data_IF_621333282699
#
_entry.id   IF_621333282699
#
_cell.length_a   1.000
_cell.length_b   1.000
_cell.length_c   1.000
_cell.angle_alpha   90.00
_cell.angle_beta   90.00
_cell.angle_gamma   90.00
#
_symmetry.space_group_name_H-M   'P 1'
#
loop_
_entity.id
_entity.type
_entity.pdbx_description
1 polymer ?
#
# COMPACT_ATOMS: atom_id res chain seq x y z
N UNK A 1 -18.28 -0.01 24.04
CA UNK A 1 -16.98 0.05 24.33
C UNK A 1 -16.73 -0.47 22.80
N UNK A 2 -15.54 0.48 22.28
CA UNK A 2 -14.99 -0.11 21.35
C UNK A 2 -13.44 0.10 22.19
N UNK A 3 -13.30 -1.87 21.64
CA UNK A 3 -11.76 -2.12 22.04
C UNK A 3 -11.36 -2.03 20.52
N UNK A 4 -10.13 -1.21 20.84
CA UNK A 4 -8.99 -1.55 19.51
C UNK A 4 -7.78 -2.03 20.29
N UNK A 5 -7.68 -3.11 19.90
CA UNK A 5 -6.21 -4.40 20.26
C UNK A 5 -5.63 -3.48 19.58
N UNK A 6 -4.22 -4.10 19.45
CA UNK A 6 -3.36 -3.72 18.57
C UNK A 6 -2.12 -4.99 19.07
N UNK A 7 -1.84 -6.05 18.24
CA UNK A 7 -0.77 -6.98 18.65
C UNK A 7 -0.01 -6.91 18.13
N UNK A 8 1.38 -6.75 17.80
CA UNK A 8 2.87 -6.56 16.93
C UNK A 8 2.99 -8.52 17.00
N UNK A 9 3.75 -9.11 15.99
CA UNK A 9 4.32 -10.43 15.74
C UNK A 9 5.08 -10.03 14.65
N UNK A 10 6.37 -11.16 14.79
CA UNK A 10 6.89 -11.46 14.32
C UNK A 10 6.85 -12.94 12.98
N UNK A 11 5.68 -13.82 13.86
CA UNK A 11 4.93 -14.46 13.03
C UNK A 11 3.75 -14.74 12.47
N UNK A 12 3.17 -15.17 11.59
CA UNK A 12 1.99 -15.08 11.19
C UNK A 12 1.03 -15.35 12.13
N UNK A 13 -0.27 -14.93 12.03
CA UNK A 13 -1.78 -15.64 12.70
C UNK A 13 -1.38 -17.26 12.80
N UNK A 14 -1.82 -17.78 13.45
CA UNK A 14 -1.79 -19.18 13.59
C UNK A 14 -3.47 -19.47 13.42
N UNK A 15 -3.41 -20.20 12.31
CA UNK A 15 -4.54 -20.77 11.38
C UNK A 15 -5.51 -21.81 12.54
N UNK A 16 -7.14 -21.49 12.48
CA UNK A 16 -8.14 -22.45 12.88
C UNK A 16 -7.59 -23.66 11.58
N UNK A 17 -8.62 -24.82 12.34
CA UNK A 17 -8.65 -25.76 11.29
C UNK A 17 -9.58 -25.33 10.11
N UNK A 18 -11.18 -24.65 11.06
CA UNK A 18 -12.04 -24.14 10.03
C UNK A 18 -10.79 -23.03 8.98
N UNK A 19 -10.31 -22.72 8.90
CA UNK A 19 -9.86 -20.85 8.08
C UNK A 19 -8.69 -22.15 7.32
N UNK A 20 -8.00 -22.91 7.67
CA UNK A 20 -7.22 -23.98 6.66
C UNK A 20 -8.00 -24.58 5.62
N UNK A 21 -9.55 -25.54 5.72
CA UNK A 21 -10.15 -25.63 5.46
C UNK A 21 -10.47 -25.08 3.87
N UNK A 22 -10.89 -23.58 4.71
CA UNK A 22 -11.54 -22.36 3.68
C UNK A 22 -10.79 -21.87 2.75
N UNK A 23 -9.27 -22.12 3.06
CA UNK A 23 -7.73 -21.73 2.26
C UNK A 23 -8.22 -22.35 1.37
N UNK A 24 -7.92 -23.93 1.58
CA UNK A 24 -8.26 -25.30 0.42
C UNK A 24 -9.23 -24.66 -0.62
N UNK A 25 -10.12 -24.54 0.14
CA UNK A 25 -11.04 -24.40 -0.27
C UNK A 25 -10.91 -23.95 -1.69
N UNK A 26 -10.02 -22.56 -1.69
CA UNK A 26 -10.13 -21.42 -1.98
C UNK A 26 -9.31 -21.76 -3.75
N UNK A 27 -9.23 -23.30 -3.42
CA UNK A 27 -8.35 -23.61 -4.37
C UNK A 27 -9.12 -24.68 -5.51
N UNK A 28 -10.86 -24.92 -5.31
CA UNK A 28 -11.44 -25.56 -6.20
C UNK A 28 -11.77 -25.48 -7.53
N UNK A 29 -11.37 -23.55 -7.51
CA UNK A 29 -11.72 -22.73 -8.55
C UNK A 29 -10.62 -22.04 -8.83
N UNK A 30 -9.93 -22.34 -10.07
CA UNK A 30 -8.95 -21.35 -10.66
C UNK A 30 -9.59 -20.72 -11.15
N UNK A 31 -8.69 -19.19 -11.34
CA UNK A 31 -9.19 -18.07 -12.09
C UNK A 31 -8.65 -18.53 -13.65
N UNK A 32 -9.10 -18.48 -14.84
CA UNK A 32 -8.83 -19.41 -15.95
C UNK A 32 -7.67 -18.03 -17.00
N UNK A 33 -6.73 -18.59 -17.26
CA UNK A 33 -5.50 -17.61 -18.09
C UNK A 33 -6.16 -16.56 -18.65
N UNK A 34 -7.13 -16.55 -19.59
CA UNK A 34 -7.59 -15.37 -20.00
C UNK A 34 -7.94 -14.39 -19.05
N UNK A 35 -8.90 -14.68 -18.03
CA UNK A 35 -9.19 -13.53 -16.87
C UNK A 35 -8.13 -13.07 -16.12
N UNK A 36 -7.04 -13.97 -15.77
CA UNK A 36 -5.77 -13.69 -15.58
C UNK A 36 -4.76 -12.50 -16.53
N UNK A 37 -4.95 -12.87 -17.47
CA UNK A 37 -4.52 -11.77 -18.64
C UNK A 37 -5.07 -10.39 -18.23
N UNK A 38 -6.92 -10.61 -18.43
CA UNK A 38 -7.23 -9.22 -18.75
C UNK A 38 -7.10 -8.70 -17.15
N UNK A 39 -7.11 -9.28 -16.57
CA UNK A 39 -7.04 -8.56 -14.89
C UNK A 39 -5.62 -7.63 -14.76
N UNK A 40 -4.67 -8.21 -15.54
CA UNK A 40 -3.68 -7.53 -15.79
C UNK A 40 -3.31 -6.29 -16.68
N UNK A 41 -4.00 -6.67 -17.88
CA UNK A 41 -4.46 -5.49 -19.04
C UNK A 41 -5.29 -4.66 -18.85
N UNK A 42 -5.94 -4.40 -17.69
CA UNK A 42 -7.02 -3.63 -17.57
C UNK A 42 -7.16 -3.25 -16.11
N UNK A 43 -5.86 -3.82 -15.37
CA UNK A 43 -5.31 -3.00 -13.75
C UNK A 43 -6.04 -1.51 -13.86
N UNK A 44 -5.56 -0.70 -14.49
CA UNK A 44 -5.55 0.87 -14.54
C UNK A 44 -7.22 1.22 -14.51
N UNK A 45 -7.62 0.39 -15.34
CA UNK A 45 -9.20 0.97 -15.50
C UNK A 45 -10.24 0.10 -14.56
N UNK A 46 -9.84 -0.94 -13.60
CA UNK A 46 -10.57 -1.39 -12.70
C UNK A 46 -10.04 -0.05 -11.25
N UNK A 47 -8.99 0.12 -11.16
CA UNK A 47 -8.98 1.47 -10.36
C UNK A 47 -9.36 2.57 -10.65
N UNK A 48 -9.83 3.52 -11.70
CA UNK A 48 -9.98 4.60 -12.60
C UNK A 48 -11.74 4.27 -12.13
N UNK A 49 -12.03 2.92 -12.22
CA UNK A 49 -13.60 2.96 -11.99
C UNK A 49 -14.14 2.51 -10.37
N UNK A 50 -13.12 2.37 -10.13
CA UNK A 50 -12.92 2.03 -8.46
C UNK A 50 -13.52 3.56 -7.53
N UNK A 51 -12.44 4.55 -7.89
CA UNK A 51 -12.33 6.14 -7.96
C UNK A 51 -13.90 6.59 -8.58
N UNK A 52 -14.05 6.47 -9.62
CA UNK A 52 -15.45 6.74 -10.38
C UNK A 52 -16.67 6.55 -9.49
N UNK A 53 -16.85 5.46 -8.30
CA UNK A 53 -17.84 5.06 -7.86
C UNK A 53 -17.97 5.48 -5.97
N UNK A 54 -17.00 5.61 -5.74
CA UNK A 54 -16.73 6.09 -4.61
C UNK A 54 -15.45 7.19 -4.31
N UNK A 55 -15.72 8.07 -5.81
CA UNK A 55 -14.63 9.25 -5.25
C UNK A 55 -13.78 9.88 -3.87
N UNK A 56 -13.98 10.53 -3.18
CA UNK A 56 -13.49 10.64 -1.86
C UNK A 56 -13.67 10.06 -1.03
N UNK A 57 -14.95 9.29 -0.92
CA UNK A 57 -15.74 9.08 0.71
C UNK A 57 -15.27 7.73 1.03
N UNK A 58 -14.25 6.73 0.27
CA UNK A 58 -14.52 5.08 0.61
C UNK A 58 -13.35 4.99 1.47
N UNK A 59 -12.57 5.63 1.65
CA UNK A 59 -10.78 5.82 2.63
C UNK A 59 -11.44 6.64 3.66
N UNK A 60 -11.12 6.59 4.58
CA UNK A 60 -10.84 7.80 5.90
C UNK A 60 -9.22 8.47 5.49
N UNK A 61 -9.14 9.67 6.34
CA UNK A 61 -8.57 10.16 6.62
C UNK A 61 -6.73 9.64 7.32
N UNK A 62 -5.94 9.48 6.87
CA UNK A 62 -5.41 8.57 7.43
C UNK A 62 -4.38 9.03 9.08
N UNK A 63 -4.82 9.87 9.86
CA UNK A 63 -4.42 10.60 10.62
C UNK A 63 -3.46 9.83 11.99
N UNK A 64 -3.38 8.76 11.88
CA UNK A 64 -2.54 7.65 12.74
C UNK A 64 -1.06 7.44 12.15
N UNK A 65 -0.65 7.55 11.00
CA UNK A 65 0.94 7.64 9.87
C UNK A 65 1.71 8.42 11.13
N UNK A 66 1.06 9.83 11.76
CA UNK A 66 2.00 10.02 12.49
C UNK A 66 2.11 9.70 13.68
N UNK A 67 1.50 9.13 14.39
CA UNK A 67 1.35 8.28 15.32
C UNK A 67 2.17 6.82 15.54
N UNK A 68 1.77 5.96 14.28
CA UNK A 68 2.71 4.67 13.91
C UNK A 68 4.30 4.85 12.88
N UNK A 69 4.39 6.11 12.73
CA UNK A 69 5.60 6.35 11.75
C UNK A 69 6.39 7.63 13.07
N UNK A 70 6.30 7.68 14.00
CA UNK A 70 6.50 9.05 14.51
C UNK A 70 8.00 9.72 13.42
N UNK A 71 8.82 9.29 13.12
CA UNK A 71 10.15 9.99 11.95
C UNK A 71 9.25 10.52 11.05
N UNK A 72 7.78 10.80 10.43
CA UNK A 72 7.59 11.26 9.49
C UNK A 72 6.68 12.46 10.31
N UNK A 73 6.40 12.86 12.03
CA UNK A 73 6.13 13.57 12.65
C UNK A 73 7.89 14.78 12.76
N UNK A 74 9.11 14.04 13.18
CA UNK A 74 9.82 14.68 13.34
C UNK A 74 10.74 15.00 11.99
N UNK A 75 10.17 14.64 10.67
CA UNK A 75 10.59 15.39 9.43
C UNK A 75 10.50 16.92 10.12
N UNK A 76 12.04 17.31 9.87
CA UNK A 76 11.97 18.90 9.80
C UNK A 76 10.97 19.29 8.53
N UNK A 77 10.72 20.61 8.66
CA UNK A 77 10.17 21.53 7.09
C UNK A 77 10.99 21.54 5.87
N UNK A 78 11.91 20.66 5.34
CA UNK A 78 12.79 20.85 5.06
C UNK A 78 13.01 19.43 3.90
N UNK A 79 12.54 18.60 4.94
CA UNK A 79 12.12 17.34 4.19
C UNK A 79 11.26 17.21 2.80
N UNK A 80 11.67 16.11 1.64
CA UNK A 80 10.69 16.23 0.87
C UNK A 80 10.21 14.18 1.04
N UNK A 81 8.92 14.56 0.68
CA UNK A 81 8.23 13.13 0.61
C UNK A 81 7.37 12.22 -0.52
N UNK A 82 7.93 11.24 -1.31
CA UNK A 82 6.74 10.55 -2.36
C UNK A 82 6.01 9.73 -1.32
N UNK A 83 5.16 10.15 -1.78
CA UNK A 83 3.52 8.95 -2.00
C UNK A 83 3.19 8.39 -2.73
N UNK A 84 3.52 7.20 -3.27
CA UNK A 84 3.47 6.05 -4.24
C UNK A 84 1.82 5.71 -3.67
N UNK A 85 0.84 5.64 -4.74
CA UNK A 85 -0.74 5.06 -5.12
C UNK A 85 -1.57 6.06 -3.55
N UNK A 86 -0.83 7.29 -3.87
CA UNK A 86 -1.62 8.24 -3.22
C UNK A 86 -3.41 8.61 -3.29
N UNK A 87 -3.74 7.95 -4.02
CA UNK A 87 -5.08 8.04 -4.06
C UNK A 87 -5.99 9.24 -4.26
N UNK A 88 -6.61 9.10 -3.52
CA UNK A 88 -7.49 10.79 -3.30
C UNK A 88 -6.30 11.88 -1.96
N UNK A 89 -5.45 11.35 -1.74
CA UNK A 89 -5.09 11.91 -0.86
C UNK A 89 -5.04 11.66 0.81
N UNK A 90 -5.39 10.97 0.89
CA UNK A 90 -5.88 10.64 2.54
C UNK A 90 -4.46 10.40 3.40
N UNK A 91 -3.33 9.88 3.05
CA UNK A 91 -2.38 10.56 3.59
C UNK A 91 -1.81 11.46 3.76
N UNK A 92 -1.81 12.21 1.87
CA UNK A 92 -0.70 13.10 1.61
C UNK A 92 -1.41 14.40 2.81
N UNK A 93 -2.99 14.37 3.12
CA UNK A 93 -3.52 15.94 3.51
C UNK A 93 -3.48 16.12 4.98
N UNK A 94 -3.41 15.04 5.58
CA UNK A 94 -3.22 15.13 6.85
C UNK A 94 -1.43 15.68 7.58
N UNK A 95 -0.47 15.09 6.49
CA UNK A 95 0.56 15.76 6.55
C UNK A 95 0.94 16.94 6.17
N UNK A 96 -0.11 16.94 5.24
CA UNK A 96 0.11 18.82 4.79
C UNK A 96 -0.84 19.83 5.92
N UNK A 97 -1.45 19.51 6.91
CA UNK A 97 -2.29 19.52 8.03
C UNK A 97 -1.26 20.09 8.56
N UNK A 98 -0.17 19.09 9.16
CA UNK A 98 0.66 19.31 10.26
C UNK A 98 2.11 20.01 9.38
N UNK A 99 2.01 20.60 8.36
CA UNK A 99 3.28 21.48 7.85
C UNK A 99 4.44 21.00 7.44
N UNK A 100 4.72 19.52 7.76
CA UNK A 100 6.22 19.03 8.01
C UNK A 100 7.28 18.68 6.93
N UNK A 101 7.05 19.06 5.67
CA UNK A 101 7.46 19.04 4.42
C UNK A 101 7.66 20.39 3.57
N UNK A 102 8.53 20.16 2.85
CA UNK A 102 8.93 21.29 1.71
C UNK A 102 8.48 20.97 0.66
N UNK A 103 8.58 19.65 -0.27
CA UNK A 103 7.81 19.25 -0.88
C UNK A 103 7.46 17.83 -0.83
N UNK A 104 5.98 17.76 -1.64
CA UNK A 104 5.31 16.23 -1.55
C UNK A 104 5.21 15.53 -3.28
N UNK A 105 5.47 14.39 -3.41
CA UNK A 105 5.08 14.35 -4.90
C UNK A 105 4.36 12.95 -4.11
N UNK A 106 3.09 13.05 -4.72
CA UNK A 106 1.94 12.62 -5.07
C UNK A 106 2.03 11.84 -5.66
N UNK A 107 1.78 10.14 -6.23
CA UNK A 107 1.27 9.33 -7.58
C UNK A 107 0.48 8.46 -7.37
N UNK A 108 0.07 8.27 -8.12
CA UNK A 108 -1.19 7.08 -8.59
C UNK A 108 -1.83 6.50 -9.95
N UNK A 109 -1.92 5.43 -10.03
CA UNK A 109 -2.02 4.67 -11.43
C UNK A 109 -3.49 4.98 -11.51
N UNK A 110 -4.13 5.48 -10.96
CA UNK A 110 -5.54 6.40 -11.91
C UNK A 110 -5.44 7.83 -12.12
N UNK A 111 -5.58 8.23 -12.88
CA UNK A 111 -5.50 9.62 -13.72
C UNK A 111 -6.58 10.04 -12.81
N UNK A 112 -7.52 9.32 -12.23
CA UNK A 112 -8.85 10.08 -11.56
C UNK A 112 -8.84 10.53 -10.30
N UNK A 113 -8.16 9.31 -9.67
CA UNK A 113 -7.50 9.78 -8.49
C UNK A 113 -6.77 11.21 -8.10
N UNK A 114 -5.94 10.71 -8.94
CA UNK A 114 -4.67 12.41 -9.34
C UNK A 114 -5.69 13.51 -9.53
N UNK A 115 -6.78 13.71 -10.57
CA UNK A 115 -8.04 14.76 -10.48
C UNK A 115 -8.25 15.07 -9.27
N UNK A 116 -8.91 14.39 -8.17
CA UNK A 116 -9.68 14.43 -6.77
C UNK A 116 -8.26 15.34 -5.52
N UNK A 117 -7.01 14.44 -5.91
CA UNK A 117 -5.83 15.35 -5.21
C UNK A 117 -5.93 16.70 -5.97
N UNK A 118 -5.76 16.71 -7.16
CA UNK A 118 -5.68 18.53 -7.28
C UNK A 118 -6.74 19.08 -6.94
N UNK A 119 -8.02 18.61 -7.02
CA UNK A 119 -9.21 19.29 -6.71
C UNK A 119 -9.25 19.81 -5.01
N UNK A 120 -8.54 18.99 -4.35
CA UNK A 120 -8.59 19.21 -2.85
C UNK A 120 -8.19 21.06 -2.29
N UNK A 121 -9.39 21.14 -1.47
CA UNK A 121 -9.39 22.48 -1.27
C UNK A 121 -8.01 23.02 -0.43
N UNK A 122 -6.99 22.59 0.03
CA UNK A 122 -5.54 22.41 0.39
C UNK A 122 -4.37 21.75 -0.70
N UNK A 123 -4.82 21.70 -1.49
CA UNK A 123 -3.81 21.49 -2.64
C UNK A 123 -3.00 22.54 -3.11
N UNK A 124 -1.97 22.53 -2.87
CA UNK A 124 -0.83 23.68 -3.10
C UNK A 124 0.19 22.81 -3.82
N UNK A 125 0.38 23.80 -5.14
CA UNK A 125 0.97 23.35 -6.24
C UNK A 125 2.70 23.65 -5.95
N UNK A 126 2.65 24.85 -4.95
CA UNK A 126 3.98 24.91 -4.40
C UNK A 126 4.53 23.61 -3.68
N UNK A 127 3.72 23.12 -2.83
CA UNK A 127 4.06 22.14 -2.19
C UNK A 127 4.15 20.58 -2.80
N UNK A 128 3.00 20.44 -3.52
CA UNK A 128 2.12 19.33 -3.53
C UNK A 128 2.47 19.45 -5.39
N UNK A 129 3.33 18.24 -6.04
CA UNK A 129 3.54 17.78 -7.09
C UNK A 129 2.52 16.51 -6.87
N UNK A 130 1.75 16.74 -7.86
CA UNK A 130 0.45 15.19 -7.69
C UNK A 130 0.24 14.60 -9.55
N UNK A 131 0.77 13.26 -10.05
CA UNK A 131 1.25 13.22 -10.92
C UNK A 131 0.84 11.62 -11.55
N UNK A 132 -0.22 11.21 -12.27
CA UNK A 132 -0.53 9.95 -12.74
C UNK A 132 0.98 8.96 -12.86
N UNK A 133 1.10 8.22 -12.69
CA UNK A 133 2.24 7.64 -12.75
C UNK A 133 1.71 5.49 -12.38
N UNK A 134 2.18 4.80 -13.96
CA UNK A 134 2.65 3.72 -13.57
C UNK A 134 3.87 3.21 -12.75
N UNK A 135 3.75 2.95 -11.31
CA UNK A 135 5.65 2.99 -10.84
C UNK A 135 6.00 1.24 -11.23
N UNK A 136 5.35 0.78 -12.42
CA UNK A 136 5.80 -0.92 -12.94
C UNK A 136 6.91 -0.46 -13.93
N UNK A 137 6.49 0.78 -14.92
CA UNK A 137 7.20 1.55 -15.72
C UNK A 137 8.44 1.84 -15.67
N UNK A 138 9.52 2.11 -16.25
CA UNK A 138 10.59 2.54 -16.26
C UNK A 138 10.55 3.68 -16.43
N UNK A 139 11.54 4.39 -15.40
CA UNK A 139 11.34 6.58 -16.24
C UNK A 139 9.95 7.17 -15.02
N UNK A 140 8.73 6.12 -14.96
CA UNK A 140 8.01 6.44 -14.21
C UNK A 140 7.70 7.56 -13.49
N UNK A 141 8.56 7.35 -11.88
CA UNK A 141 8.77 8.30 -11.17
C UNK A 141 10.10 9.43 -11.71
N UNK A 142 11.52 9.27 -12.34
CA UNK A 142 12.51 9.86 -12.55
C UNK A 142 12.19 10.79 -13.62
N UNK A 143 10.95 10.51 -14.46
CA UNK A 143 10.73 12.07 -15.26
C UNK A 143 10.51 13.04 -15.04
N UNK A 144 9.45 12.92 -13.34
CA UNK A 144 9.17 13.59 -12.93
C UNK A 144 9.67 14.73 -11.70
N UNK A 145 9.99 13.29 -10.83
CA UNK A 145 10.94 13.90 -9.38
C UNK A 145 12.70 14.09 -10.27
N UNK A 146 13.11 15.30 -10.08
CA UNK A 146 14.41 15.08 -10.49
C UNK A 146 15.48 15.28 -9.22
N UNK A 147 15.14 15.58 -7.92
CA UNK A 147 15.66 15.88 -6.92
C UNK A 147 15.25 14.46 -6.08
N UNK A 148 16.28 13.69 -5.60
CA UNK A 148 15.70 12.69 -4.68
C UNK A 148 15.24 12.97 -3.09
N UNK A 149 13.73 11.70 -3.16
CA UNK A 149 13.21 13.09 -1.74
C UNK A 149 14.18 12.07 -0.58
N UNK A 150 13.45 12.12 0.81
CA UNK A 150 14.37 12.34 2.00
C UNK A 150 13.12 11.34 2.37
N UNK A 151 12.03 10.84 2.19
CA UNK A 151 10.86 10.02 2.66
C UNK A 151 10.28 9.47 1.25
N UNK A 152 10.04 8.13 1.40
CA UNK A 152 9.01 7.31 0.72
C UNK A 152 7.74 6.52 1.72
N UNK A 153 6.43 6.80 0.90
CA UNK A 153 5.56 6.18 1.58
C UNK A 153 5.11 4.96 1.02
N UNK A 154 4.58 3.58 1.34
CA UNK A 154 4.07 3.09 -0.01
C UNK A 154 2.58 2.19 0.94
N UNK A 155 1.32 2.41 1.19
CA UNK A 155 0.31 2.27 2.09
C UNK A 155 -0.79 1.38 0.87
N UNK A 156 -0.31 0.34 0.99
CA UNK A 156 -1.65 -0.55 0.77
C UNK A 156 -1.84 -0.27 -0.83
N UNK A 157 -0.41 -0.67 -1.92
CA UNK A 157 0.60 -0.19 -3.10
C UNK A 157 0.56 -1.61 -3.78
N UNK A 158 1.98 -2.12 -2.88
CA UNK A 158 2.05 -3.58 -4.25
C UNK A 158 1.10 -4.85 -4.06
N UNK A 159 0.51 -4.52 -2.94
CA UNK A 159 -0.82 -5.60 -3.01
C UNK A 159 -1.81 -5.26 -3.82
N UNK A 160 -2.14 -4.16 -4.58
CA UNK A 160 -2.45 -4.06 -5.89
C UNK A 160 -2.06 -4.32 -7.22
N UNK A 161 -0.54 -4.60 -7.20
CA UNK A 161 0.53 -4.89 -8.49
C UNK A 161 0.30 -6.67 -7.99
N UNK A 162 0.87 -7.03 -9.77
CA UNK A 162 1.04 -7.93 -9.47
C UNK A 162 2.52 -8.20 -9.32
N UNK A 163 2.81 -9.72 -8.50
CA UNK A 163 4.11 -10.33 -7.78
C UNK A 163 5.10 -9.82 -8.31
N UNK A 164 5.17 -10.15 -9.90
CA UNK A 164 5.99 -10.27 -10.94
C UNK A 164 6.94 -8.97 -10.97
N UNK A 165 6.46 -8.27 -10.60
CA UNK A 165 6.85 -6.38 -11.02
C UNK A 165 7.57 -5.97 -9.47
N UNK A 166 7.09 -6.91 -8.84
CA UNK A 166 7.44 -5.86 -7.25
C UNK A 166 9.16 -5.62 -7.48
N UNK A 167 9.53 -6.71 -7.63
CA UNK A 167 11.07 -5.79 -7.68
C UNK A 167 11.13 -4.74 -8.85
N UNK A 168 10.89 -4.75 -9.99
CA UNK A 168 10.78 -3.44 -10.99
C UNK A 168 10.01 -2.25 -10.42
N UNK A 169 9.03 -2.66 -9.14
CA UNK A 169 8.35 -1.59 -8.83
C UNK A 169 10.07 -0.40 -7.58
N UNK A 170 10.50 -1.32 -7.11
CA UNK A 170 11.81 -0.78 -5.99
C UNK A 170 13.00 -0.57 -7.03
N UNK A 171 13.37 -1.16 -8.51
CA UNK A 171 14.15 -0.58 -8.99
C UNK A 171 14.31 0.59 -9.73
N UNK A 172 12.73 0.92 -9.93
CA UNK A 172 12.31 2.66 -10.59
C UNK A 172 12.13 3.65 -9.64
N UNK A 173 12.17 3.42 -7.96
CA UNK A 173 12.47 3.95 -7.07
C UNK A 173 13.75 4.52 -6.47
N UNK A 174 14.99 3.64 -7.16
CA UNK A 174 16.30 3.70 -7.06
C UNK A 174 17.00 5.37 -7.74
N UNK A 175 16.79 5.79 -9.07
CA UNK A 175 16.92 6.70 -9.14
C UNK A 175 16.05 8.07 -8.72
N UNK A 176 15.16 7.90 -7.82
CA UNK A 176 14.28 9.06 -6.83
C UNK A 176 14.68 9.50 -6.00
N UNK A 177 15.37 8.35 -4.84
CA UNK A 177 16.14 8.37 -3.75
C UNK A 177 17.53 8.52 -3.69
N UNK A 178 17.93 8.78 -2.40
CA UNK A 178 19.07 8.69 -2.05
C UNK A 178 20.10 7.80 -1.09
N UNK A 179 20.91 7.58 -0.44
CA UNK A 179 21.41 6.95 0.76
C UNK A 179 20.88 7.80 2.09
N UNK A 180 19.97 6.79 3.05
CA UNK A 180 19.44 7.91 4.24
C UNK A 180 17.98 7.94 3.72
N UNK A 181 17.23 7.46 2.37
CA UNK A 181 15.97 7.65 2.10
C UNK A 181 15.25 6.64 2.95
N UNK A 182 14.16 7.51 4.25
CA UNK A 182 13.69 5.82 4.59
C UNK A 182 12.00 5.35 4.10
N UNK A 183 12.04 4.40 3.48
CA UNK A 183 10.23 4.17 2.96
C UNK A 183 9.84 3.40 4.25
N UNK A 184 8.33 3.99 4.46
CA UNK A 184 7.35 3.42 5.28
C UNK A 184 6.31 2.97 4.24
N UNK A 185 6.24 1.71 4.86
CA UNK A 185 5.59 0.50 3.99
C UNK A 185 4.45 -0.22 5.06
N UNK A 186 2.95 -0.39 4.04
CA UNK A 186 2.34 -0.79 5.27
C UNK A 186 1.30 -1.43 3.98
N UNK A 187 0.99 -3.27 4.34
CA UNK A 187 0.12 -3.92 3.47
C UNK A 187 -0.10 -4.66 4.26
N UNK A 188 -1.45 -5.32 3.55
CA UNK A 188 -1.83 -6.34 3.74
C UNK A 188 -0.84 -7.41 4.12
N UNK A 189 -1.52 -8.18 5.67
CA UNK A 189 -0.21 -9.12 6.55
C UNK A 189 -0.90 -10.94 5.65
N UNK A 190 -0.35 -11.89 5.84
CA UNK A 190 -0.66 -13.15 5.72
C UNK A 190 -1.86 -13.54 6.87
N UNK A 191 -2.55 -14.39 6.12
CA UNK A 191 -3.98 -14.76 6.95
C UNK A 191 -4.96 -13.52 7.12
N UNK A 192 -4.61 -12.10 6.97
CA UNK A 192 -5.52 -11.36 7.10
C UNK A 192 -7.11 -11.82 6.79
N UNK A 193 -8.04 -11.55 7.37
CA UNK A 193 -9.10 -11.68 6.93
C UNK A 193 -9.97 -11.38 5.59
N UNK A 194 -9.60 -10.60 5.14
CA UNK A 194 -10.01 -10.35 3.66
C UNK A 194 -9.25 -11.32 3.14
N UNK A 195 -8.25 -12.32 2.97
CA UNK A 195 -7.46 -13.63 2.83
C UNK A 195 -8.60 -14.70 3.11
N UNK A 196 -8.44 -14.75 3.92
CA UNK A 196 -9.76 -16.15 4.34
C UNK A 196 -11.05 -16.11 3.78
N UNK A 197 -11.66 -14.86 3.40
CA UNK A 197 -13.02 -14.80 2.96
C UNK A 197 -13.08 -14.98 1.55
N UNK A 198 -11.95 -15.24 0.66
CA UNK A 198 -12.22 -14.93 -0.96
C UNK A 198 -13.05 -16.57 -1.24
N UNK A 199 -13.80 -16.18 -2.20
CA UNK A 199 -14.58 -17.03 -2.45
C UNK A 199 -13.92 -18.13 -3.66
N UNK A 200 -13.77 -19.65 -4.33
CA UNK A 200 -13.32 -19.73 -5.65
C UNK A 200 -13.52 -18.87 -6.44
N UNK A 201 -12.73 -19.04 -7.58
CA UNK A 201 -12.63 -18.50 -8.99
C UNK A 201 -11.91 -16.86 -8.80
N UNK A 202 -11.67 -16.06 -7.27
CA UNK A 202 -11.36 -15.14 -7.07
C UNK A 202 -9.51 -14.98 -6.71
N UNK A 203 -8.51 -16.29 -6.67
CA UNK A 203 -7.36 -16.52 -6.53
C UNK A 203 -6.99 -16.63 -8.13
N UNK A 204 -5.72 -15.50 -7.94
CA UNK A 204 -4.85 -15.38 -8.94
C UNK A 204 -3.86 -16.30 -9.30
N UNK A 205 -3.19 -16.27 -8.46
CA UNK A 205 -1.87 -17.12 -7.71
C UNK A 205 -1.82 -17.47 -6.45
N UNK A 206 -0.41 -17.93 -6.15
CA UNK A 206 -0.35 -18.08 -4.18
C UNK A 206 -0.34 -16.85 -3.79
N UNK A 207 -0.82 -16.17 -2.50
CA UNK A 207 -1.35 -14.86 -1.96
C UNK A 207 -2.19 -13.90 -2.49
N UNK A 208 -2.27 -13.98 -4.24
CA UNK A 208 -2.84 -13.20 -4.65
C UNK A 208 -4.23 -13.50 -5.51
N UNK A 209 -4.65 -12.16 -5.14
CA UNK A 209 -6.18 -12.20 -5.82
C UNK A 209 -7.03 -11.28 -6.46
N UNK A 210 -7.81 -11.53 -6.93
CA UNK A 210 -8.76 -10.48 -7.43
C UNK A 210 -10.21 -10.11 -6.72
N UNK A 211 -10.85 -8.94 -6.56
CA UNK A 211 -12.48 -8.10 -5.97
C UNK A 211 -13.22 -8.62 -6.27
N UNK A 212 -14.24 -8.13 -6.35
CA UNK A 212 -15.44 -8.10 -7.34
C UNK A 212 -15.20 -6.70 -8.47
N UNK A 213 -14.75 -5.96 -7.61
CA UNK A 213 -15.05 -4.82 -8.71
C UNK A 213 -13.05 -4.77 -9.33
N UNK A 214 -12.72 -5.66 -9.73
CA UNK A 214 -11.42 -6.01 -10.57
C UNK A 214 -10.32 -5.67 -10.19
N UNK A 215 -10.29 -4.64 -8.71
CA UNK A 215 -9.29 -4.82 -8.13
C UNK A 215 -8.47 -5.66 -7.51
N UNK A 216 -6.97 -5.45 -6.94
CA UNK A 216 -5.95 -7.29 -6.49
C UNK A 216 -5.76 -6.29 -5.09
N UNK A 217 -5.08 -7.47 -4.65
CA UNK A 217 -4.61 -7.60 -3.41
C UNK A 217 -3.54 -8.81 -3.03
N UNK A 218 -2.08 -8.67 -2.90
CA UNK A 218 -1.44 -9.31 -2.54
C UNK A 218 -1.72 -9.78 -0.74
N UNK A 219 -1.44 -10.39 0.08
CA UNK A 219 -0.94 -10.92 1.66
C UNK A 219 0.60 -11.16 1.66
N UNK A 220 1.08 -10.62 2.28
CA UNK A 220 2.62 -10.24 2.38
C UNK A 220 3.25 -11.20 3.46
N UNK A 221 4.00 -11.96 3.68
CA UNK A 221 4.99 -12.17 4.67
C UNK A 221 6.03 -11.14 4.95
N UNK A 222 6.69 -11.31 6.09
CA UNK A 222 7.85 -10.63 6.82
C UNK A 222 8.86 -11.11 6.07
N UNK A 223 9.69 -12.13 5.72
CA UNK A 223 10.40 -12.58 4.70
C UNK A 223 10.61 -12.40 3.59
N UNK A 224 9.20 -12.83 2.84
CA UNK A 224 9.20 -12.30 1.45
C UNK A 224 9.62 -11.03 1.41
N UNK A 225 9.00 -10.13 1.81
CA UNK A 225 9.12 -8.17 1.72
C UNK A 225 10.72 -7.96 2.16
N UNK A 226 10.75 -8.52 3.17
CA UNK A 226 12.60 -8.45 3.73
C UNK A 226 13.81 -8.77 1.95
N UNK A 227 13.32 -9.88 2.00
CA UNK A 227 13.97 -10.68 0.95
C UNK A 227 14.10 -9.57 -0.35
N UNK A 228 13.05 -8.98 -0.90
CA UNK A 228 12.40 -8.21 -1.97
C UNK A 228 13.35 -6.65 -1.60
N UNK A 229 13.19 -6.62 -0.57
CA UNK A 229 14.12 -4.80 -0.29
C UNK A 229 15.63 -5.39 -0.14
N UNK A 230 16.03 -6.21 0.41
CA UNK A 230 17.30 -6.60 0.52
C UNK A 230 17.93 -6.55 -0.88
N UNK A 231 17.26 -7.38 -1.88
CA UNK A 231 17.84 -7.87 -3.50
C UNK A 231 17.41 -6.36 -4.04
N UNK A 232 17.13 -5.16 -3.58
CA UNK A 232 17.25 -3.82 -4.32
C UNK A 232 17.65 -2.74 -4.29
N UNK A 233 18.64 -3.26 -2.98
CA UNK A 233 19.64 -2.32 -2.35
C UNK A 233 18.85 -1.39 -1.09
N UNK A 234 18.00 -2.30 -0.35
CA UNK A 234 17.56 -1.41 0.94
C UNK A 234 17.93 -2.34 1.80
N UNK A 235 18.14 -1.95 3.15
CA UNK A 235 18.31 -2.29 4.15
C UNK A 235 17.00 -2.28 5.73
N UNK A 236 16.53 -3.82 6.04
CA UNK A 236 15.22 -3.39 6.92
C UNK A 236 15.94 -3.00 8.38
N UNK A 237 14.74 -1.80 8.52
CA UNK A 237 14.81 -1.49 9.83
C UNK A 237 14.15 -1.94 10.88
N UNK A 238 12.60 -2.35 10.64
CA UNK A 238 11.73 -2.97 11.11
C UNK A 238 10.72 -3.63 10.02
N UNK A 239 10.28 -4.35 10.48
CA UNK A 239 9.22 -5.38 9.46
C UNK A 239 8.61 -6.67 10.48
N UNK A 240 6.84 -6.07 10.62
CA UNK A 240 6.02 -6.63 11.32
C UNK A 240 5.11 -7.26 11.29
N UNK A 241 4.35 -8.32 11.26
CA UNK A 241 2.80 -8.34 11.28
C UNK A 241 1.77 -7.42 12.81
N UNK A 242 1.28 -6.29 12.62
CA UNK A 242 0.03 -5.98 12.97
C UNK A 242 -0.81 -6.15 12.48
N UNK A 243 -1.24 -6.65 14.36
CA UNK A 243 -2.73 -7.53 14.18
C UNK A 243 -3.63 -6.54 14.89
N UNK A 244 -4.74 -6.19 14.14
CA UNK A 244 -6.16 -4.61 14.59
C UNK A 244 -7.30 -5.94 14.90
N UNK A 245 -8.04 -5.85 16.01
CA UNK A 245 -9.68 -5.49 15.95
C UNK A 245 -10.14 -5.13 16.01
N UNK A 246 -11.45 -4.29 15.19
CA UNK A 246 -12.50 -3.61 15.60
C UNK A 246 -13.52 -4.44 15.66
N UNK A 247 -14.05 -4.52 17.20
CA UNK A 247 -15.21 -4.93 17.84
C UNK A 247 -16.17 -3.41 18.32
N UNK A 248 -17.55 -3.95 17.12
CA UNK A 248 -18.71 -2.91 17.33
C UNK A 248 -19.78 -4.45 18.18
N UNK A 249 -19.88 -4.84 18.89
CA UNK A 249 -20.88 -5.53 19.42
C UNK A 249 -22.36 -5.00 19.47
N UNK A 250 -22.66 -3.84 19.39
CA UNK A 250 -23.94 -3.78 18.68
C UNK A 250 -24.04 -3.37 17.54
N UNK A 251 -23.47 -3.59 16.54
CA UNK A 251 -23.61 -3.88 15.03
C UNK A 251 -23.06 -5.21 14.55
N UNK A 252 -22.68 -6.34 15.83
CA UNK A 252 -22.26 -7.33 15.39
C UNK A 252 -21.06 -7.40 14.26
N UNK A 253 -20.19 -6.18 14.82
CA UNK A 253 -18.84 -5.79 13.52
C UNK A 253 -18.31 -6.56 14.49
N UNK A 254 -16.94 -8.10 13.98
CA UNK A 254 -15.65 -8.22 14.56
C UNK A 254 -14.99 -8.46 13.39
N UNK A 255 -14.33 -7.33 12.99
CA UNK A 255 -13.37 -7.44 11.67
C UNK A 255 -11.55 -7.75 12.39
N UNK A 256 -11.05 -8.63 12.94
CA UNK A 256 -9.72 -8.96 12.69
C UNK A 256 -9.02 -8.78 11.68
N UNK A 257 -8.01 -7.70 11.78
CA UNK A 257 -6.98 -7.46 10.34
C UNK A 257 -5.73 -7.68 11.06
N UNK A 258 -4.95 -8.23 9.65
CA UNK A 258 -3.56 -8.50 9.83
C UNK A 258 -2.66 -7.75 8.95
N UNK A 259 -1.84 -6.61 9.45
CA UNK A 259 -1.06 -5.97 8.02
C UNK A 259 0.56 -5.97 8.39
N UNK A 260 1.22 -6.50 7.55
CA UNK A 260 2.51 -5.96 7.39
C UNK A 260 2.97 -4.30 7.52
N UNK A 261 3.67 -3.98 8.78
CA UNK A 261 4.04 -2.78 8.90
C UNK A 261 5.77 -2.99 9.05
N UNK A 262 6.38 -2.08 7.70
CA UNK A 262 8.14 -2.36 8.00
C UNK A 262 8.17 -0.94 7.45
N UNK A 263 9.33 -0.84 7.35
CA UNK A 263 10.71 -0.07 7.63
C UNK A 263 12.01 0.41 6.69
N UNK A 264 12.33 0.54 5.74
CA UNK A 264 13.55 0.06 5.43
C UNK A 264 13.72 1.49 4.84
N UNK A 265 15.82 1.38 4.77
CA UNK A 265 16.12 2.39 4.22
C UNK A 265 17.33 2.35 3.04
N UNK A 266 17.58 2.93 2.35
CA UNK A 266 18.25 2.85 1.53
C UNK A 266 19.47 2.63 1.78
N UNK A 267 20.31 1.82 1.10
CA UNK A 267 21.36 1.45 2.34
C UNK A 267 22.71 2.08 1.16
N UNK A 268 24.42 2.37 1.82
CA UNK A 268 24.98 2.91 1.32
C UNK A 268 25.66 2.10 0.72
N UNK A 269 25.68 1.97 -1.08
CA UNK A 269 26.43 1.34 -1.67
C UNK A 269 27.90 1.58 -1.65
#
# INVERSE_FOLDING_TARGET
>A
EHENMEQITLTPKALTEEERIFLNNQNSRPISDFMRVKFEKDAQRYWDLFYKRNCERFFKNRYWTTKEFEELAEASKEKSLLEIGCGVGNLIYPLVEEGFFRKIYACDFSPRAIEFVKLHPRYNPSVINAFQADVTQIDSLSSVIKEPVDIVTMVFVLSAINPEKFRSVLQNLLPVVKTGTIIFFRDYGLYDMAQLRFKPGHKISDKYYVRQDGTRSYFFTIEELKSLFESTGFTEVSNNYVHRRTVNKKESIDVPRVFIQAKFVKSVT
#
